data_IF_253035314779
#
_entry.id   IF_253035314779
#
_cell.length_a   1.000
_cell.length_b   1.000
_cell.length_c   1.000
_cell.angle_alpha   90.00
_cell.angle_beta   90.00
_cell.angle_gamma   90.00
#
_symmetry.space_group_name_H-M   'P 1'
#
loop_
_entity.id
_entity.type
_entity.pdbx_description
1 polymer ?
#
# COMPACT_ATOMS: atom_id res chain seq x y z
N UNK A 1 -19.47 -20.02 -0.89
CA UNK A 1 -18.84 -18.66 -0.36
C UNK A 1 -17.60 -18.38 -0.54
N UNK A 2 -16.83 -17.33 -0.80
CA UNK A 2 -15.79 -17.25 -1.61
C UNK A 2 -14.60 -16.76 -0.35
N UNK A 3 -13.82 -17.49 -0.01
CA UNK A 3 -12.89 -17.95 1.39
C UNK A 3 -11.75 -16.15 1.18
N UNK A 4 -11.87 -15.10 2.05
CA UNK A 4 -11.17 -14.15 2.02
C UNK A 4 -9.40 -15.18 2.95
N UNK A 5 -9.18 -15.99 2.54
CA UNK A 5 -7.78 -16.93 3.72
C UNK A 5 -6.59 -16.67 2.68
N UNK A 6 -5.47 -16.84 3.25
CA UNK A 6 -4.39 -16.94 2.85
C UNK A 6 -4.55 -17.42 1.55
N UNK A 7 -3.49 -17.09 0.71
CA UNK A 7 -3.27 -17.80 -0.68
C UNK A 7 -1.92 -19.09 -0.16
N UNK A 8 -2.75 -20.59 -0.82
CA UNK A 8 -2.11 -21.33 -0.26
C UNK A 8 -1.00 -21.84 -1.23
N UNK A 9 -0.04 -22.40 -1.44
CA UNK A 9 1.12 -22.76 -2.50
C UNK A 9 0.40 -23.29 -3.41
N UNK A 10 -0.27 -24.37 -3.11
CA UNK A 10 -1.00 -25.22 -4.52
C UNK A 10 -2.17 -24.21 -5.05
N UNK A 11 -2.45 -23.35 -4.24
CA UNK A 11 -3.44 -22.47 -5.20
C UNK A 11 -2.36 -21.37 -5.89
N UNK A 12 -1.44 -21.20 -5.75
CA UNK A 12 -0.53 -20.11 -6.22
C UNK A 12 -0.19 -21.43 -7.91
N UNK A 13 0.32 -21.83 -7.20
CA UNK A 13 0.52 -22.93 -8.54
C UNK A 13 -0.64 -22.98 -9.67
N UNK A 14 -1.82 -23.37 -8.93
CA UNK A 14 -3.40 -23.65 -9.81
C UNK A 14 -3.24 -22.16 -11.17
N UNK A 15 -2.95 -20.78 -10.02
CA UNK A 15 -3.07 -19.94 -10.60
C UNK A 15 -2.44 -19.77 -11.84
N UNK A 16 -1.11 -20.01 -11.58
CA UNK A 16 -0.15 -19.68 -12.48
C UNK A 16 -0.45 -20.69 -13.31
N UNK A 17 -0.84 -21.85 -13.79
CA UNK A 17 -0.84 -22.79 -14.75
C UNK A 17 -2.52 -21.85 -15.73
N UNK A 18 -3.42 -21.86 -15.09
CA UNK A 18 -4.48 -21.30 -15.42
C UNK A 18 -4.17 -19.85 -15.83
N UNK A 19 -3.43 -19.08 -15.99
CA UNK A 19 -2.95 -17.77 -16.35
C UNK A 19 -2.28 -18.14 -17.87
N UNK A 20 -1.40 -19.05 -17.41
CA UNK A 20 -0.31 -19.77 -18.73
C UNK A 20 -0.79 -20.15 -19.67
N UNK A 21 -2.58 -21.07 -19.51
CA UNK A 21 -3.43 -21.56 -20.50
C UNK A 21 -4.13 -20.70 -21.22
N UNK A 22 -5.19 -19.54 -20.28
CA UNK A 22 -6.06 -18.71 -20.62
C UNK A 22 -5.33 -17.28 -20.27
N UNK A 23 -4.56 -16.75 -20.41
CA UNK A 23 -3.98 -15.16 -20.30
C UNK A 23 -4.60 -14.82 -19.12
N UNK A 24 -4.11 -13.71 -18.63
CA UNK A 24 -4.44 -12.64 -17.66
C UNK A 24 -5.21 -11.98 -17.62
N UNK A 25 -6.21 -12.07 -18.92
CA UNK A 25 -7.45 -11.21 -19.23
C UNK A 25 -9.13 -11.50 -18.72
N UNK A 26 -8.77 -13.01 -18.99
CA UNK A 26 -10.39 -14.10 -18.23
C UNK A 26 -10.26 -14.17 -16.66
N UNK A 27 -10.32 -12.88 -15.56
CA UNK A 27 -10.23 -13.83 -14.01
C UNK A 27 -11.42 -14.53 -14.09
N UNK A 28 -12.48 -14.08 -14.37
CA UNK A 28 -14.02 -14.53 -13.60
C UNK A 28 -13.86 -16.19 -14.44
N UNK A 29 -13.35 -16.46 -15.52
CA UNK A 29 -13.63 -17.68 -15.81
C UNK A 29 -12.29 -18.91 -15.16
N UNK A 30 -11.11 -18.43 -14.84
CA UNK A 30 -10.06 -18.68 -14.12
C UNK A 30 -9.96 -18.75 -12.88
N UNK A 31 -11.38 -18.11 -12.54
CA UNK A 31 -11.70 -18.40 -10.37
C UNK A 31 -12.57 -19.76 -10.64
N UNK A 32 -13.80 -19.79 -12.16
CA UNK A 32 -14.54 -20.81 -11.53
C UNK A 32 -13.67 -21.92 -11.40
N UNK A 33 -12.31 -22.08 -12.00
CA UNK A 33 -11.50 -23.23 -12.08
C UNK A 33 -11.01 -23.18 -10.65
N UNK A 34 -10.96 -22.60 -9.85
CA UNK A 34 -10.12 -22.31 -8.91
C UNK A 34 -11.48 -22.26 -7.45
N UNK A 35 -11.50 -23.03 -6.59
CA UNK A 35 -12.54 -23.51 -5.47
C UNK A 35 -12.29 -22.45 -4.68
N UNK A 36 -13.35 -21.62 -4.33
CA UNK A 36 -13.50 -20.66 -2.82
C UNK A 36 -12.87 -19.33 -3.44
N UNK A 37 -12.34 -19.05 -4.61
CA UNK A 37 -12.12 -17.69 -4.87
C UNK A 37 -12.29 -17.09 -6.10
N UNK A 38 -12.30 -15.72 -5.72
CA UNK A 38 -13.22 -14.91 -6.61
C UNK A 38 -12.24 -14.23 -8.11
N UNK A 39 -12.90 -14.01 -9.21
CA UNK A 39 -11.51 -13.34 -10.33
C UNK A 39 -11.08 -12.35 -9.66
N UNK A 40 -11.51 -11.18 -8.37
CA UNK A 40 -10.86 -10.09 -8.34
C UNK A 40 -9.99 -10.47 -7.35
N UNK A 41 -9.98 -11.59 -6.50
CA UNK A 41 -9.14 -12.07 -6.22
C UNK A 41 -8.00 -12.59 -6.63
N UNK A 42 -8.19 -13.43 -7.54
CA UNK A 42 -7.23 -14.19 -8.58
C UNK A 42 -6.23 -12.95 -9.44
N UNK A 43 -6.83 -12.03 -9.91
CA UNK A 43 -6.65 -10.75 -10.39
C UNK A 43 -5.29 -10.11 -9.50
N UNK A 44 -5.49 -9.90 -8.69
CA UNK A 44 -4.84 -9.09 -7.37
C UNK A 44 -3.88 -10.20 -6.86
N UNK A 45 -3.80 -11.33 -6.75
CA UNK A 45 -2.92 -12.30 -6.28
C UNK A 45 -1.91 -11.67 -7.06
N UNK A 46 -1.92 -12.50 -8.39
CA UNK A 46 -1.32 -12.24 -10.06
C UNK A 46 -0.62 -11.13 -10.15
N UNK A 47 -0.94 -9.71 -10.34
CA UNK A 47 0.01 -8.68 -10.49
C UNK A 47 0.10 -7.98 -9.38
N UNK A 48 0.22 -8.60 -7.88
CA UNK A 48 0.72 -8.15 -6.62
C UNK A 48 2.26 -9.11 -6.50
N UNK A 49 1.66 -10.30 -6.99
CA UNK A 49 2.70 -11.50 -6.52
C UNK A 49 3.40 -12.24 -7.18
N UNK A 50 2.49 -13.07 -7.96
CA UNK A 50 2.58 -14.02 -8.86
C UNK A 50 2.98 -14.08 -10.57
N UNK A 51 2.98 -12.70 -11.09
CA UNK A 51 3.69 -12.23 -12.28
C UNK A 51 4.94 -12.40 -12.33
N UNK A 52 5.77 -12.94 -13.03
CA UNK A 52 7.12 -13.18 -13.06
C UNK A 52 8.01 -11.66 -13.76
N UNK A 53 7.07 -10.82 -13.71
CA UNK A 53 7.36 -9.44 -13.94
C UNK A 53 7.87 -8.50 -12.81
N UNK A 54 7.60 -9.16 -11.41
CA UNK A 54 7.06 -8.65 -10.53
C UNK A 54 8.38 -9.02 -9.94
N UNK A 55 9.58 -7.89 -9.31
CA UNK A 55 10.76 -7.81 -8.60
C UNK A 55 10.23 -8.43 -7.22
N UNK A 56 10.52 -9.48 -6.27
CA UNK A 56 10.65 -9.88 -5.28
C UNK A 56 11.81 -10.04 -4.38
N UNK A 57 13.07 -9.28 -4.62
CA UNK A 57 14.34 -8.98 -4.33
C UNK A 57 13.82 -8.52 -2.90
N UNK A 58 14.33 -8.01 -1.93
CA UNK A 58 14.64 -7.12 -0.61
C UNK A 58 14.69 -5.70 -1.23
N UNK A 59 14.15 -4.94 -0.58
CA UNK A 59 14.13 -3.37 -1.10
C UNK A 59 15.83 -2.82 -0.31
N UNK A 60 16.73 -2.44 -1.62
CA UNK A 60 17.84 -2.08 -1.04
C UNK A 60 17.80 -0.72 -0.39
N UNK A 61 18.75 -0.40 0.32
CA UNK A 61 19.26 1.29 0.77
C UNK A 61 18.38 2.20 0.07
N UNK A 62 19.05 2.00 -1.43
CA UNK A 62 19.09 3.21 -2.30
C UNK A 62 16.93 3.22 -2.72
N UNK A 63 16.50 2.19 -2.67
CA UNK A 63 15.43 2.03 -2.44
C UNK A 63 14.56 3.21 -1.67
N UNK A 64 14.96 2.44 -0.44
CA UNK A 64 14.51 3.26 0.68
C UNK A 64 14.44 4.60 0.67
N UNK A 65 15.74 5.26 0.23
CA UNK A 65 16.31 6.81 0.08
C UNK A 65 15.44 7.33 -0.80
N UNK A 66 14.78 6.69 -1.84
CA UNK A 66 13.79 7.31 -2.98
C UNK A 66 12.48 7.15 -2.95
N UNK A 67 11.79 6.07 -2.03
CA UNK A 67 10.88 5.74 -1.25
C UNK A 67 10.82 7.31 -0.41
N UNK A 68 11.52 7.10 0.61
CA UNK A 68 11.08 8.44 1.42
C UNK A 68 11.26 9.72 0.95
N UNK A 69 11.75 10.37 0.25
CA UNK A 69 12.01 11.04 -1.36
C UNK A 69 10.58 11.93 -1.59
N UNK A 70 10.23 10.28 -2.41
CA UNK A 70 9.11 10.53 -3.41
C UNK A 70 8.03 10.57 -2.60
N UNK A 71 7.80 9.89 -1.53
CA UNK A 71 6.67 10.00 -0.63
C UNK A 71 6.64 11.59 0.16
N UNK A 72 7.72 12.20 0.41
CA UNK A 72 7.72 13.46 0.71
C UNK A 72 7.42 14.46 0.02
N UNK A 73 7.37 14.33 -1.45
CA UNK A 73 6.81 14.75 -2.90
C UNK A 73 5.00 14.89 -3.16
N UNK A 74 5.21 13.00 -2.94
CA UNK A 74 3.89 12.55 -3.42
C UNK A 74 2.79 12.42 -2.55
N UNK A 75 2.87 12.29 -0.79
CA UNK A 75 2.21 11.36 -0.16
C UNK A 75 1.92 9.98 -0.04
N UNK A 76 0.45 9.28 -0.07
CA UNK A 76 0.25 8.60 -0.17
C UNK A 76 -0.34 7.93 -1.41
N UNK A 77 -0.14 9.09 -2.60
CA UNK A 77 -0.24 8.37 -3.95
C UNK A 77 0.53 7.00 -4.45
N UNK A 78 0.66 5.47 -4.16
CA UNK A 78 1.43 4.90 -4.22
C UNK A 78 1.63 4.21 -5.57
N UNK A 79 0.64 4.39 -6.25
CA UNK A 79 0.48 4.17 -8.07
C UNK A 79 1.91 5.32 -8.66
N UNK A 80 1.89 6.62 -8.11
CA UNK A 80 2.94 7.21 -9.04
C UNK A 80 4.03 7.04 -8.15
N UNK A 81 4.31 7.06 -6.97
CA UNK A 81 5.23 6.47 -6.48
C UNK A 81 6.37 5.15 -7.06
N UNK A 82 5.40 4.15 -7.51
CA UNK A 82 5.66 2.57 -7.95
C UNK A 82 6.55 3.05 -9.32
N UNK A 83 5.95 4.41 -9.85
CA UNK A 83 6.69 4.66 -11.15
C UNK A 83 8.11 4.60 -11.21
N UNK A 84 8.58 4.60 -10.17
CA UNK A 84 9.88 5.38 -9.57
C UNK A 84 10.68 3.99 -9.63
N UNK A 85 10.03 2.64 -9.32
CA UNK A 85 10.39 1.45 -8.78
C UNK A 85 10.45 0.24 -10.21
N UNK A 86 11.16 0.34 -10.83
CA UNK A 86 11.14 -0.64 -11.66
C UNK A 86 11.20 -2.45 -11.82
N UNK A 87 10.11 -3.08 -12.20
CA UNK A 87 9.34 -3.89 -11.27
C UNK A 87 8.62 -4.21 -9.52
N UNK A 88 8.78 -3.19 -9.16
CA UNK A 88 8.40 -3.24 -7.90
C UNK A 88 6.77 -2.47 -8.63
N UNK A 89 5.57 -3.19 -7.79
CA UNK A 89 4.01 -3.07 -7.09
C UNK A 89 3.76 -1.58 -6.08
N UNK A 90 2.91 -1.23 -6.76
CA UNK A 90 2.34 0.69 -5.99
C UNK A 90 2.20 -0.76 -3.96
N UNK A 91 1.56 -1.71 -4.38
CA UNK A 91 1.03 -2.46 -2.70
C UNK A 91 2.39 -2.80 -2.38
N UNK A 92 3.87 -3.29 -3.11
CA UNK A 92 5.20 -3.67 -2.83
C UNK A 92 5.85 -2.19 -1.80
N UNK A 93 5.63 -1.31 -2.45
CA UNK A 93 6.15 0.13 -2.23
C UNK A 93 5.18 0.84 -0.96
N UNK A 94 4.08 0.84 -0.62
CA UNK A 94 2.91 1.07 0.22
C UNK A 94 3.59 -0.46 1.59
N UNK A 95 3.98 -1.49 1.35
CA UNK A 95 4.13 -2.44 2.29
C UNK A 95 5.28 -1.84 2.44
N UNK A 96 6.33 -1.51 2.13
CA UNK A 96 7.69 -1.43 2.59
C UNK A 96 7.58 -0.27 3.26
N UNK A 97 6.54 1.17 2.62
CA UNK A 97 6.69 1.88 3.77
C UNK A 97 6.45 1.62 5.24
N UNK A 98 5.16 1.03 5.49
CA UNK A 98 4.83 0.83 7.10
C UNK A 98 6.26 -0.11 7.41
N UNK A 99 6.36 -1.29 6.38
CA UNK A 99 7.69 -1.42 7.33
C UNK A 99 9.20 -0.29 7.49
N UNK A 100 9.36 0.70 6.60
CA UNK A 100 10.24 1.50 7.63
C UNK A 100 9.72 2.21 8.51
N UNK A 101 8.65 2.96 8.72
CA UNK A 101 7.84 3.27 9.81
C UNK A 101 7.75 2.71 10.75
N UNK A 102 7.15 1.07 10.96
CA UNK A 102 7.25 0.80 12.11
C UNK A 102 8.33 0.25 12.48
N UNK A 103 9.97 0.27 12.13
CA UNK A 103 11.22 0.21 12.32
C UNK A 103 11.79 1.51 13.12
N UNK A 104 11.34 2.72 12.30
CA UNK A 104 11.40 4.10 13.44
C UNK A 104 10.62 3.87 14.57
N UNK A 105 9.60 3.47 14.72
CA UNK A 105 8.28 4.05 15.49
C UNK A 105 9.37 3.15 16.96
N UNK A 106 9.58 1.85 16.63
CA UNK A 106 10.31 0.85 17.41
C UNK A 106 11.94 1.59 18.08
N UNK A 107 12.88 2.05 17.26
CA UNK A 107 13.75 2.79 17.64
C UNK A 107 13.58 3.82 18.36
N UNK A 108 12.47 4.85 18.29
CA UNK A 108 12.35 5.83 18.90
C UNK A 108 11.58 5.75 20.27
N UNK A 109 10.82 4.47 20.27
CA UNK A 109 10.34 4.20 21.64
C UNK A 109 11.44 3.39 22.70
N UNK A 110 12.87 3.07 22.16
CA UNK A 110 14.13 2.28 23.12
C UNK A 110 14.58 3.49 23.60
N UNK A 111 14.81 4.50 22.70
CA UNK A 111 15.19 5.88 23.51
C UNK A 111 14.50 6.52 24.47
N UNK A 112 13.37 6.78 24.25
CA UNK A 112 12.40 6.97 25.56
C UNK A 112 12.68 6.13 26.72
N UNK A 113 13.55 6.78 27.85
CA UNK A 113 14.16 6.10 29.06
C UNK A 113 12.76 5.67 29.77
N UNK A 114 12.66 4.58 30.02
CA UNK A 114 11.83 3.57 31.11
C UNK A 114 12.08 4.29 32.45
N UNK A 115 11.41 5.60 32.33
CA UNK A 115 11.15 6.29 34.05
C UNK A 115 11.21 7.33 34.12
N UNK A 116 9.60 8.06 33.68
CA UNK A 116 8.98 9.08 34.60
C UNK A 116 7.39 8.64 34.37
N UNK A 117 7.09 7.99 35.58
CA UNK A 117 5.49 7.73 36.08
C UNK A 117 5.21 9.04 35.78
N UNK A 118 3.99 9.46 35.08
CA UNK A 118 3.04 10.30 34.59
C UNK A 118 1.72 10.37 35.27
N UNK A 119 1.38 11.06 36.41
CA UNK A 119 0.66 11.64 36.90
C UNK A 119 0.12 12.59 35.40
N UNK A 120 -1.67 12.22 35.43
CA UNK A 120 -2.20 12.43 34.75
C UNK A 120 -1.84 13.97 33.69
N UNK A 121 -1.16 14.09 32.58
CA UNK A 121 -1.96 15.30 31.82
C UNK A 121 -1.25 14.98 30.16
N UNK A 122 -2.19 14.73 29.28
CA UNK A 122 -1.98 15.07 27.89
C UNK A 122 -1.20 14.75 27.13
N UNK A 123 -0.58 13.41 26.12
CA UNK A 123 0.09 12.55 26.03
C UNK A 123 -0.80 13.14 24.27
N UNK A 124 0.23 14.53 23.63
CA UNK A 124 -0.22 14.52 22.05
C UNK A 124 0.00 13.26 21.09
N UNK A 125 -0.90 12.58 21.07
CA UNK A 125 -0.93 11.54 20.14
C UNK A 125 -0.74 12.22 18.52
N UNK A 126 0.53 11.91 18.23
CA UNK A 126 0.89 12.33 17.09
C UNK A 126 -0.15 11.04 16.29
N UNK A 127 -1.39 12.08 15.32
CA UNK A 127 -1.95 11.12 14.93
C UNK A 127 -1.75 10.68 13.49
N UNK A 128 -1.32 9.31 13.52
CA UNK A 128 -0.97 9.03 12.05
C UNK A 128 -1.90 8.57 11.43
N UNK A 129 -2.73 9.30 10.53
CA UNK A 129 -4.08 8.77 9.61
C UNK A 129 -3.62 7.47 9.24
N UNK A 130 -4.06 6.49 9.73
CA UNK A 130 -4.77 5.12 9.33
C UNK A 130 -5.61 5.46 8.35
N UNK A 131 -5.76 5.97 7.29
CA UNK A 131 -6.85 5.51 6.69
C UNK A 131 -7.19 4.78 5.36
N UNK A 132 -7.57 3.65 6.19
CA UNK A 132 -8.24 2.51 4.84
C UNK A 132 -9.23 1.44 5.66
N UNK A 133 -10.12 2.49 5.68
CA UNK A 133 -11.73 1.89 6.09
C UNK A 133 -12.78 1.90 5.12
N UNK A 134 -12.35 1.19 4.23
CA UNK A 134 -14.17 1.42 3.14
C UNK A 134 -15.18 1.20 4.10
N UNK A 135 -15.86 2.35 5.04
CA UNK A 135 -17.64 1.94 5.25
C UNK A 135 -17.93 3.24 5.04
N UNK A 136 -19.10 2.68 3.71
CA UNK A 136 -20.26 4.14 3.24
C UNK A 136 -20.72 4.30 4.46
N UNK A 137 -21.53 5.82 4.98
CA UNK A 137 -22.39 6.03 5.36
C UNK A 137 -22.60 7.42 5.23
N UNK A 138 -23.58 8.49 4.90
CA UNK A 138 -23.59 9.68 4.92
C UNK A 138 -23.63 10.64 6.53
N UNK A 139 -22.94 11.63 6.83
CA UNK A 139 -23.33 13.03 6.94
C UNK A 139 -22.44 13.72 6.92
N UNK A 140 -23.03 14.98 6.28
CA UNK A 140 -22.00 16.75 6.27
C UNK A 140 -21.69 17.00 7.53
N UNK A 141 -20.51 17.56 7.74
CA UNK A 141 -20.48 19.03 8.02
C UNK A 141 -18.91 19.46 7.82
N UNK A 142 -19.35 20.73 7.32
CA UNK A 142 -17.82 21.65 6.70
C UNK A 142 -16.62 21.87 7.59
N UNK A 143 -15.59 21.42 7.23
CA UNK A 143 -14.32 22.09 7.89
C UNK A 143 -13.35 22.80 6.50
N UNK A 144 -13.66 24.05 6.95
CA UNK A 144 -12.81 25.13 5.73
C UNK A 144 -11.54 25.09 6.38
N UNK A 145 -10.84 25.10 5.17
CA UNK A 145 -9.56 25.38 5.21
C UNK A 145 -9.16 26.70 4.69
N UNK A 146 -7.98 27.43 5.19
CA UNK A 146 -7.72 28.65 4.73
C UNK A 146 -7.18 28.65 3.39
N UNK A 147 -7.50 29.86 2.76
CA UNK A 147 -7.09 30.19 1.31
C UNK A 147 -6.37 30.73 1.19
N UNK A 148 -4.85 30.51 0.47
CA UNK A 148 -3.78 31.12 0.34
C UNK A 148 -3.51 30.84 -0.82
N UNK A 149 -4.14 31.46 -1.80
CA UNK A 149 -3.47 31.02 -3.32
C UNK A 149 -2.75 32.85 -3.41
N UNK A 150 -1.24 32.79 -3.97
CA UNK A 150 -1.14 33.73 -5.20
C UNK A 150 -0.21 33.28 -6.03
N UNK A 151 -1.10 32.84 -7.10
CA UNK A 151 -1.20 33.70 -8.74
C UNK A 151 0.16 33.76 -8.98
N UNK A 152 0.97 32.91 -9.53
CA UNK A 152 1.38 33.63 -10.72
C UNK A 152 0.71 32.83 -12.18
N UNK A 153 0.36 33.88 -13.16
CA UNK A 153 -0.17 33.57 -14.54
C UNK A 153 0.45 33.02 -15.66
N UNK A 154 -0.01 32.35 -16.27
CA UNK A 154 0.13 32.77 -17.60
C UNK A 154 1.64 32.56 -18.74
N UNK A 155 1.11 31.66 -19.49
CA UNK A 155 1.59 31.22 -21.08
C UNK A 155 2.65 31.34 -21.69
N UNK A 156 2.55 30.66 -22.93
CA UNK A 156 3.45 30.16 -24.15
C UNK A 156 4.09 29.26 -23.90
N UNK A 157 4.70 28.22 -24.79
CA UNK A 157 4.08 28.46 -26.13
C UNK A 157 3.66 26.26 -26.03
#
# INVERSE_FOLDING_TARGET
>A
MCSRGHWRPAEDEKLKELVQQFGPHNWNAIAQKLTGRSGKSCRLRWFNQLDPRINRTPFTEEEEKRLLASHRIHGNRWSVIARFFPGRTDNAVKNHWHVIMARRGRELSKLRPRGLGHDGTTAATIGYDGCDKKRRLATASTISYPHQFSHISLCLR
#
